data_IF_196567296981
#
_entry.id   IF_196567296981
#
_cell.length_a   1.000
_cell.length_b   1.000
_cell.length_c   1.000
_cell.angle_alpha   90.00
_cell.angle_beta   90.00
_cell.angle_gamma   90.00
#
_symmetry.space_group_name_H-M   'P 1'
#
loop_
_entity.id
_entity.type
_entity.pdbx_description
1 polymer ?
#
# COMPACT_ATOMS: atom_id res chain seq x y z
N UNK A 1 -17.12 22.22 10.29
CA UNK A 1 -15.87 22.38 10.48
C UNK A 1 -15.97 21.59 10.37
N UNK A 2 -15.48 22.17 10.15
CA UNK A 2 -14.89 22.27 9.94
C UNK A 2 -14.74 21.78 10.10
N UNK A 3 -14.24 22.09 9.55
CA UNK A 3 -13.48 21.78 9.28
C UNK A 3 -12.31 22.07 9.81
N UNK A 4 -12.63 21.64 9.43
CA UNK A 4 -11.85 21.09 9.93
C UNK A 4 -11.20 21.84 9.31
N UNK A 5 -9.95 22.44 10.09
CA UNK A 5 -9.79 23.32 9.83
C UNK A 5 -8.76 22.82 8.94
N UNK A 6 -7.83 23.20 8.14
CA UNK A 6 -6.79 22.46 7.52
C UNK A 6 -5.60 22.79 8.23
N UNK A 7 -5.40 23.32 8.58
CA UNK A 7 -4.04 23.03 9.40
C UNK A 7 -4.26 22.29 10.13
N UNK A 8 -5.34 21.78 11.21
CA UNK A 8 -5.05 21.33 12.32
C UNK A 8 -4.65 19.91 11.48
N UNK A 9 -5.27 19.88 9.89
CA UNK A 9 -5.04 18.30 9.57
C UNK A 9 -3.78 18.32 8.88
N UNK A 10 -3.32 19.49 8.99
CA UNK A 10 -1.10 18.84 8.67
C UNK A 10 -0.73 17.87 9.81
N UNK A 11 -1.14 18.34 10.92
CA UNK A 11 -1.02 17.54 12.15
C UNK A 11 -1.65 16.01 12.45
N UNK A 12 -2.75 16.26 12.53
CA UNK A 12 -3.31 14.77 12.00
C UNK A 12 -3.47 14.13 11.27
N UNK A 13 -2.74 14.40 9.74
CA UNK A 13 -2.36 13.66 9.06
C UNK A 13 -0.87 12.75 9.36
N UNK A 14 -0.55 13.22 9.70
CA UNK A 14 1.36 12.35 10.34
C UNK A 14 0.49 11.03 10.25
N UNK A 15 -0.49 10.28 11.36
CA UNK A 15 -0.95 9.20 11.90
C UNK A 15 -1.75 8.96 10.95
N UNK A 16 -2.79 9.84 10.43
CA UNK A 16 -4.00 9.42 9.63
C UNK A 16 -3.48 8.79 8.34
N UNK A 17 -2.86 9.53 7.42
CA UNK A 17 -2.34 9.56 6.37
C UNK A 17 -1.86 7.85 6.05
N UNK A 18 -1.10 7.30 7.26
CA UNK A 18 -0.67 5.90 6.96
C UNK A 18 -1.83 5.55 7.06
N UNK A 19 -2.57 4.94 7.91
CA UNK A 19 -3.57 4.17 8.08
C UNK A 19 -4.80 4.23 6.49
N UNK A 20 -4.57 5.76 5.94
CA UNK A 20 -5.37 5.92 4.94
C UNK A 20 -5.25 5.07 3.82
N UNK A 21 -3.95 5.72 3.32
CA UNK A 21 -3.27 4.78 2.43
C UNK A 21 -2.71 3.39 2.46
N UNK A 22 -2.99 2.67 3.70
CA UNK A 22 -2.89 1.77 3.79
C UNK A 22 -4.27 0.99 3.10
N UNK A 23 -5.78 1.17 3.62
CA UNK A 23 -6.85 1.08 3.18
C UNK A 23 -6.95 1.39 2.10
N UNK A 24 -5.99 2.81 0.97
CA UNK A 24 -6.53 2.44 -0.58
C UNK A 24 -5.47 1.41 -1.01
N UNK A 25 -4.39 0.64 -0.53
CA UNK A 25 -3.30 -0.28 -1.08
C UNK A 25 -4.08 -1.34 -0.96
N UNK A 26 -4.65 -1.28 0.15
CA UNK A 26 -5.42 -3.15 0.31
C UNK A 26 -6.84 -3.37 -0.98
N UNK A 27 -7.32 -1.82 -0.86
CA UNK A 27 -8.14 -2.42 -1.59
C UNK A 27 -7.76 -2.11 -3.28
N UNK A 28 -6.40 -1.65 -3.76
CA UNK A 28 -5.91 -1.75 -4.88
C UNK A 28 -4.86 -3.01 -4.80
N UNK A 29 -4.57 -3.91 -4.14
CA UNK A 29 -4.20 -4.91 -4.24
C UNK A 29 -5.01 -6.12 -4.94
N UNK A 30 -6.55 -6.24 -4.08
CA UNK A 30 -7.18 -6.82 -4.31
C UNK A 30 -8.19 -6.66 -6.36
N UNK A 31 -7.99 -5.61 -6.23
CA UNK A 31 -8.57 -4.80 -7.82
C UNK A 31 -7.40 -4.84 -8.66
N UNK A 32 -5.94 -4.75 -8.62
CA UNK A 32 -5.01 -4.80 -9.23
C UNK A 32 -4.30 -6.71 -9.41
N UNK A 33 -4.33 -6.77 -8.44
CA UNK A 33 -3.46 -8.20 -8.50
C UNK A 33 -4.33 -9.12 -7.98
N UNK A 34 -5.41 -9.73 -8.49
CA UNK A 34 -6.14 -10.38 -8.08
C UNK A 34 -5.51 -11.85 -7.76
N UNK A 35 -5.22 -12.62 -8.38
CA UNK A 35 -4.43 -13.96 -8.32
C UNK A 35 -3.51 -13.47 -6.81
N UNK A 36 -2.64 -12.94 -6.85
CA UNK A 36 -1.86 -12.40 -5.58
C UNK A 36 -2.87 -12.57 -4.18
N UNK A 37 -3.38 -11.66 -5.01
CA UNK A 37 -4.51 -11.47 -3.49
C UNK A 37 -5.16 -12.12 -2.73
N UNK A 38 -5.39 -13.18 -3.61
CA UNK A 38 -5.91 -14.81 -3.12
C UNK A 38 -5.13 -15.17 -2.42
N UNK A 39 -3.48 -15.32 -2.44
CA UNK A 39 -2.36 -16.02 -1.60
C UNK A 39 -1.41 -14.97 -0.77
N UNK A 40 -2.18 -13.70 -0.45
CA UNK A 40 -1.08 -12.60 0.31
C UNK A 40 -2.08 -11.57 0.64
N UNK A 41 -1.92 -10.52 1.36
CA UNK A 41 -2.07 -9.48 1.71
C UNK A 41 -1.06 -8.73 2.28
N UNK A 42 -1.69 -7.58 2.33
CA UNK A 42 -0.98 -6.20 2.60
C UNK A 42 -1.13 -5.98 3.92
N UNK A 43 -0.26 -5.98 5.00
CA UNK A 43 -0.56 -6.35 6.64
C UNK A 43 -0.25 -4.49 6.85
N UNK A 44 0.46 -3.87 6.42
CA UNK A 44 1.00 -2.74 6.98
C UNK A 44 1.33 -1.79 6.10
N UNK A 45 1.40 -0.34 6.14
CA UNK A 45 2.41 0.70 5.17
C UNK A 45 2.76 1.31 5.65
N UNK A 46 4.44 1.81 6.43
CA UNK A 46 4.81 2.81 7.01
C UNK A 46 6.27 2.85 6.26
N UNK A 47 6.66 4.29 6.77
CA UNK A 47 7.99 4.95 6.29
C UNK A 47 7.96 4.29 4.34
N UNK A 48 6.82 4.66 3.54
CA UNK A 48 6.55 4.65 2.29
C UNK A 48 7.12 3.41 1.93
N UNK A 49 6.97 2.04 2.90
CA UNK A 49 6.93 0.61 2.34
C UNK A 49 5.95 0.20 2.32
N UNK A 50 5.33 -0.81 1.24
CA UNK A 50 4.36 -1.73 1.85
C UNK A 50 4.89 -2.99 2.29
N UNK A 51 4.29 -3.59 3.27
CA UNK A 51 4.36 -4.62 4.17
C UNK A 51 3.24 -5.80 3.82
N UNK A 52 3.95 -6.63 2.87
CA UNK A 52 2.88 -7.78 2.46
C UNK A 52 3.58 -8.88 2.87
N UNK A 53 2.59 -9.67 3.47
CA UNK A 53 2.59 -11.26 4.00
C UNK A 53 1.95 -12.10 2.67
N UNK A 54 3.06 -13.01 2.78
CA UNK A 54 2.82 -14.29 1.68
C UNK A 54 2.17 -15.17 2.21
N UNK A 55 1.46 -16.21 1.93
CA UNK A 55 0.83 -17.51 2.37
C UNK A 55 2.04 -18.48 2.08
N UNK A 56 2.34 -18.40 0.73
CA UNK A 56 3.12 -19.64 0.50
C UNK A 56 4.61 -19.02 -0.37
N UNK A 57 5.55 -19.77 -0.62
CA UNK A 57 6.69 -19.52 -0.95
C UNK A 57 6.61 -18.99 -2.51
N UNK A 58 5.70 -19.03 -3.77
CA UNK A 58 5.75 -19.11 -4.87
C UNK A 58 5.29 -17.44 -4.69
N UNK A 59 4.10 -17.01 -4.04
CA UNK A 59 3.99 -15.91 -4.42
C UNK A 59 4.66 -14.82 -3.31
N UNK A 60 5.15 -15.56 -2.40
CA UNK A 60 6.69 -14.53 -1.66
C UNK A 60 7.88 -14.35 -2.78
N UNK A 61 8.00 -15.18 -3.54
CA UNK A 61 9.10 -15.00 -4.37
C UNK A 61 8.75 -14.01 -5.93
N UNK A 62 7.40 -14.31 -5.92
CA UNK A 62 6.78 -13.67 -7.01
C UNK A 62 7.16 -11.97 -7.31
N UNK A 63 6.49 -11.97 -5.85
CA UNK A 63 6.54 -10.23 -5.25
C UNK A 63 7.80 -10.03 -5.21
N UNK A 64 8.24 -10.66 -4.40
CA UNK A 64 9.74 -10.33 -4.48
C UNK A 64 10.58 -9.88 -5.56
N UNK A 65 10.77 -10.85 -6.65
CA UNK A 65 11.13 -10.79 -7.79
C UNK A 65 10.38 -9.46 -9.05
N UNK A 66 9.26 -9.18 -8.50
CA UNK A 66 8.29 -7.85 -9.57
C UNK A 66 7.89 -7.00 -8.32
N UNK A 67 8.98 -6.53 -7.39
CA UNK A 67 8.21 -5.40 -6.80
C UNK A 67 8.07 -3.96 -7.51
N UNK A 68 9.14 -4.00 -8.05
CA UNK A 68 9.23 -3.15 -9.46
C UNK A 68 7.74 -2.50 -10.29
N UNK A 69 7.87 -3.67 -11.13
CA UNK A 69 7.00 -3.93 -11.73
C UNK A 69 5.13 -3.32 -10.86
N UNK A 70 5.20 -4.31 -9.61
CA UNK A 70 4.46 -3.98 -8.57
C UNK A 70 4.03 -2.52 -8.11
N UNK A 71 4.90 -2.05 -8.16
CA UNK A 71 5.05 -0.33 -7.43
C UNK A 71 4.31 0.22 -8.28
N UNK A 72 4.99 0.22 -9.80
CA UNK A 72 5.06 1.04 -10.64
C UNK A 72 3.54 0.94 -11.07
N UNK A 73 2.59 -0.27 -11.25
CA UNK A 73 1.28 -0.83 -11.21
C UNK A 73 0.60 -0.24 -9.86
N UNK A 74 0.67 -0.26 -9.07
CA UNK A 74 0.26 0.59 -8.28
C UNK A 74 -0.02 1.61 -8.16
N UNK A 75 0.88 2.99 -8.49
CA UNK A 75 1.07 3.91 -8.64
C UNK A 75 0.70 4.58 -9.66
N UNK A 76 0.41 4.14 -10.61
CA UNK A 76 -0.41 4.48 -12.18
C UNK A 76 -1.89 4.63 -11.95
N UNK A 77 -2.05 3.39 -10.98
CA UNK A 77 -3.67 3.12 -10.57
C UNK A 77 -4.41 4.07 -9.03
N UNK A 78 -3.49 4.66 -8.94
CA UNK A 78 -3.91 5.09 -7.22
C UNK A 78 -4.74 6.97 -8.00
N UNK A 79 -6.14 7.09 -7.33
CA UNK A 79 -6.46 8.20 -7.36
C UNK A 79 -5.72 9.24 -6.66
N UNK A 80 -5.50 9.10 -5.45
CA UNK A 80 -4.70 10.43 -4.83
C UNK A 80 -3.13 9.68 -4.36
N UNK A 81 -2.37 10.57 -5.14
CA UNK A 81 -1.04 9.92 -5.47
C UNK A 81 -0.19 10.31 -4.22
N UNK A 82 1.00 9.09 -3.61
CA UNK A 82 1.84 9.69 -2.98
C UNK A 82 2.74 8.70 -3.22
N UNK A 83 4.11 8.08 -2.36
CA UNK A 83 5.36 7.38 -2.48
C UNK A 83 5.36 6.37 -1.85
N UNK A 84 5.89 5.48 -2.89
CA UNK A 84 6.16 4.36 -2.33
C UNK A 84 7.49 3.80 -3.11
N UNK A 85 8.31 3.40 -1.38
CA UNK A 85 9.74 3.55 -2.22
C UNK A 85 10.28 1.89 -1.86
N UNK A 86 9.52 1.06 -1.85
CA UNK A 86 9.68 -0.66 -1.32
C UNK A 86 8.69 -1.29 -1.27
N UNK A 87 8.87 -2.82 -1.03
CA UNK A 87 8.05 -3.51 -0.82
C UNK A 87 8.62 -4.45 0.34
N UNK A 88 8.17 -5.02 1.07
CA UNK A 88 8.88 -5.69 2.34
C UNK A 88 8.18 -7.09 2.23
N UNK A 89 8.20 -8.54 2.21
CA UNK A 89 7.54 -9.46 2.33
C UNK A 89 7.61 -10.08 3.55
N UNK A 90 6.98 -10.58 4.06
CA UNK A 90 6.90 -11.82 5.28
C UNK A 90 6.52 -13.14 4.79
#
# INVERSE_FOLDING_TARGET
>A
MKVISISKIATFKISNEDRIKLMILKEKWKELFLDLSQNSSIIDFRENTIYIKGYNSVVKHYSFTNKIKIIEQILENLEIKFEIVDIKIK
#
